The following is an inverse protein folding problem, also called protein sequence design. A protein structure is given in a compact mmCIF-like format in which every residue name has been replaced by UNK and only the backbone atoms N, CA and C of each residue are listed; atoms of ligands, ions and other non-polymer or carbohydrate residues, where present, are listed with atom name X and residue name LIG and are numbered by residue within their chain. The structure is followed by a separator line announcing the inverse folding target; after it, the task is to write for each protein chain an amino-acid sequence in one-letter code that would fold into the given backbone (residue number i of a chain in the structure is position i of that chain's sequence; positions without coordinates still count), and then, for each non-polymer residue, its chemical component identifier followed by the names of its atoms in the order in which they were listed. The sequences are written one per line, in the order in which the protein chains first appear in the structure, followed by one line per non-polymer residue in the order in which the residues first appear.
data_IF_235694586803
#
_entry.id   IF_235694586803
#
_cell.length_a   1.000
_cell.length_b   1.000
_cell.length_c   1.000
_cell.angle_alpha   90.00
_cell.angle_beta   90.00
_cell.angle_gamma   90.00
#
_symmetry.space_group_name_H-M   'P 1'
#
loop_
_entity.id
_entity.type
_entity.pdbx_description
1 polymer ?
#
# COMPACT_ATOMS: atom_id res chain seq x y z
N UNK A 1 -47.00 -9.22 90.13
CA UNK A 1 -45.99 -8.90 89.22
C UNK A 1 -45.55 -9.20 87.90
N UNK A 2 -45.90 -8.78 86.74
CA UNK A 2 -46.02 -9.35 85.49
C UNK A 2 -44.11 -9.11 84.49
N UNK A 3 -44.60 -10.19 84.58
CA UNK A 3 -42.51 -9.86 83.50
C UNK A 3 -42.82 -9.98 82.34
N UNK A 4 -42.16 -8.74 81.73
CA UNK A 4 -42.08 -7.94 80.09
C UNK A 4 -41.33 -8.65 79.43
N UNK A 5 -41.56 -9.45 78.36
CA UNK A 5 -40.66 -10.00 77.39
C UNK A 5 -40.61 -8.71 76.30
N UNK A 6 -39.03 -8.58 76.13
CA UNK A 6 -39.10 -7.84 75.04
C UNK A 6 -38.27 -8.17 73.93
N UNK A 7 -39.16 -8.36 72.87
CA UNK A 7 -38.92 -9.06 71.58
C UNK A 7 -37.69 -8.23 71.03
N UNK A 8 -36.75 -8.54 70.36
CA UNK A 8 -35.84 -8.50 69.56
C UNK A 8 -36.05 -8.87 68.44
N UNK A 9 -36.76 -7.40 67.17
CA UNK A 9 -36.77 -8.00 65.95
C UNK A 9 -35.45 -7.97 65.40
N UNK A 10 -34.41 -8.78 64.57
CA UNK A 10 -33.35 -8.75 63.91
C UNK A 10 -33.93 -8.59 62.66
N UNK A 11 -33.58 -6.77 62.18
CA UNK A 11 -33.70 -6.76 60.81
C UNK A 11 -32.19 -7.25 60.43
N UNK A 12 -32.30 -8.33 58.90
CA UNK A 12 -31.26 -8.78 58.22
C UNK A 12 -31.29 -7.67 56.59
N UNK A 13 -30.37 -7.25 56.65
CA UNK A 13 -30.11 -6.02 55.77
C UNK A 13 -29.62 -6.99 54.60
N UNK A 14 -30.21 -7.09 53.61
CA UNK A 14 -29.54 -7.77 52.25
C UNK A 14 -28.97 -6.93 51.32
N UNK A 15 -27.66 -6.74 51.77
CA UNK A 15 -26.91 -5.93 50.88
C UNK A 15 -26.50 -6.15 49.09
N UNK A 16 -27.70 -6.65 48.25
CA UNK A 16 -27.00 -7.06 46.97
C UNK A 16 -25.83 -6.49 46.45
N UNK A 17 -24.80 -6.66 46.52
CA UNK A 17 -23.79 -6.52 46.13
C UNK A 17 -23.77 -6.80 44.22
N UNK A 18 -24.47 -5.53 43.09
CA UNK A 18 -23.95 -5.70 41.84
C UNK A 18 -22.54 -5.56 41.64
N UNK A 19 -22.38 -6.93 41.14
CA UNK A 19 -21.47 -7.06 40.23
C UNK A 19 -21.12 -6.73 38.81
N UNK A 20 -20.70 -5.39 38.65
CA UNK A 20 -20.43 -4.66 37.41
C UNK A 20 -19.18 -5.53 37.08
N UNK A 21 -19.54 -6.38 36.31
CA UNK A 21 -18.47 -6.80 35.45
C UNK A 21 -18.14 -6.19 33.99
N UNK A 22 -16.63 -5.60 34.29
CA UNK A 22 -16.32 -4.50 32.95
C UNK A 22 -16.35 -5.30 31.77
N UNK A 23 -17.44 -4.76 30.90
CA UNK A 23 -18.10 -5.26 29.19
C UNK A 23 -15.90 -5.04 28.84
N UNK A 24 -15.55 -5.96 28.46
CA UNK A 24 -14.29 -5.73 28.36
C UNK A 24 -14.71 -5.05 26.43
N UNK A 25 -14.57 -3.22 26.37
CA UNK A 25 -14.42 -2.91 25.26
C UNK A 25 -13.82 -3.89 24.00
N UNK A 26 -14.86 -4.43 23.22
CA UNK A 26 -14.02 -4.93 22.14
C UNK A 26 -13.15 -4.31 21.56
N UNK A 27 -11.92 -5.31 21.00
CA UNK A 27 -10.83 -3.81 20.00
C UNK A 27 -11.06 -3.76 18.70
N UNK A 28 -11.47 -2.35 18.71
CA UNK A 28 -12.04 -1.56 17.02
C UNK A 28 -10.81 -1.72 16.69
N UNK A 29 -10.94 -2.97 15.50
CA UNK A 29 -9.49 -2.43 14.62
C UNK A 29 -10.09 -3.63 12.91
N UNK A 30 -9.51 -3.59 12.51
CA UNK A 30 -9.61 -3.31 11.12
C UNK A 30 -8.34 -3.98 10.32
N UNK A 31 -8.50 -5.17 9.30
CA UNK A 31 -7.86 -5.71 8.24
C UNK A 31 -7.38 -5.24 7.12
N UNK A 32 -6.32 -4.46 6.45
CA UNK A 32 -5.96 -3.71 5.56
C UNK A 32 -5.10 -4.39 4.67
N UNK A 33 -5.20 -5.29 3.34
CA UNK A 33 -4.68 -5.65 2.61
C UNK A 33 -3.91 -4.26 1.67
N UNK A 34 -2.67 -4.44 1.65
CA UNK A 34 -1.87 -3.41 0.77
C UNK A 34 -0.25 -4.13 0.10
N UNK A 35 -0.09 -3.44 -0.38
CA UNK A 35 1.05 -3.63 -0.98
C UNK A 35 2.84 -3.59 0.11
N UNK A 36 3.69 -4.59 -0.14
CA UNK A 36 4.96 -4.14 0.49
C UNK A 36 5.85 -3.11 -0.03
N UNK A 37 5.34 -2.45 -1.47
CA UNK A 37 6.11 -1.23 -1.57
C UNK A 37 5.78 0.12 -0.78
N UNK A 38 4.22 -0.16 -0.23
CA UNK A 38 3.32 0.73 0.36
C UNK A 38 4.27 1.02 1.75
N UNK A 39 4.11 -0.96 2.56
CA UNK A 39 4.80 -0.96 3.61
C UNK A 39 6.05 -0.31 3.87
N UNK A 40 6.83 -0.41 2.73
CA UNK A 40 8.65 -0.16 3.00
C UNK A 40 8.30 1.36 3.07
N UNK A 41 8.03 2.14 2.07
CA UNK A 41 8.00 3.37 2.03
C UNK A 41 7.69 3.87 3.19
N UNK A 42 6.95 3.16 4.59
CA UNK A 42 7.16 4.16 5.81
C UNK A 42 5.44 4.94 5.82
N UNK A 43 5.14 5.44 4.84
CA UNK A 43 3.49 6.15 4.98
C UNK A 43 2.88 5.15 5.87
N UNK A 44 2.85 3.58 6.51
CA UNK A 44 1.83 3.53 7.27
C UNK A 44 2.30 3.40 8.83
N UNK A 45 3.53 3.63 8.87
CA UNK A 45 4.05 3.76 10.51
C UNK A 45 3.71 5.31 10.91
N UNK A 46 4.02 6.34 9.52
CA UNK A 46 3.36 7.56 9.45
C UNK A 46 2.04 8.47 10.10
N UNK A 47 0.79 7.06 9.33
CA UNK A 47 -0.69 7.64 8.93
C UNK A 47 -1.86 7.20 10.43
N UNK A 48 -1.07 5.77 10.53
CA UNK A 48 -1.89 5.01 11.13
C UNK A 48 -1.78 4.96 12.90
N UNK A 49 -0.87 5.76 13.41
CA UNK A 49 -0.59 6.50 14.57
C UNK A 49 -1.56 7.81 14.82
N UNK A 50 -2.08 8.23 13.39
CA UNK A 50 -2.95 9.62 13.61
C UNK A 50 -4.53 9.41 13.66
N UNK A 51 -4.35 8.29 12.70
CA UNK A 51 -5.89 7.45 12.35
C UNK A 51 -6.38 6.87 13.79
N UNK A 52 -5.68 6.38 14.82
CA UNK A 52 -5.65 5.48 15.89
C UNK A 52 -6.02 6.98 16.81
N UNK A 53 -5.31 7.87 16.76
CA UNK A 53 -5.32 8.68 17.86
C UNK A 53 -6.96 9.31 18.05
N UNK A 54 -7.69 9.60 16.09
CA UNK A 54 -8.62 10.29 16.14
C UNK A 54 -9.73 9.22 16.32
N UNK A 55 -9.72 7.81 16.02
CA UNK A 55 -11.24 7.44 15.75
C UNK A 55 -10.78 5.89 16.54
N UNK A 56 -9.59 5.44 17.89
CA UNK A 56 -9.67 4.82 18.16
C UNK A 56 -9.80 3.29 17.57
N UNK A 57 -9.43 2.99 16.40
CA UNK A 57 -9.77 2.02 15.70
C UNK A 57 -7.95 1.47 15.26
N UNK A 58 -7.99 0.52 15.41
CA UNK A 58 -6.73 -0.30 15.34
C UNK A 58 -6.49 -0.79 13.65
N UNK A 59 -5.64 -0.48 12.89
CA UNK A 59 -5.63 -0.55 11.37
C UNK A 59 -4.50 -1.84 11.44
N UNK A 60 -4.66 -3.02 11.58
CA UNK A 60 -3.89 -4.26 10.98
C UNK A 60 -3.20 -4.27 9.16
N UNK A 61 -1.94 -4.03 8.81
CA UNK A 61 -1.73 -3.99 7.76
C UNK A 61 -0.80 -5.54 6.84
N UNK A 62 -2.08 -6.37 6.38
CA UNK A 62 -1.48 -7.57 5.75
C UNK A 62 -0.53 -6.92 3.97
N UNK A 63 0.55 -6.76 4.36
CA UNK A 63 1.57 -6.53 3.09
C UNK A 63 2.53 -7.51 2.64
N UNK A 64 1.70 -7.13 0.78
CA UNK A 64 2.01 -8.19 -0.21
C UNK A 64 2.01 -8.10 -1.40
N UNK A 65 2.17 -8.62 -2.51
CA UNK A 65 2.29 -7.77 -4.10
C UNK A 65 0.53 -7.32 -4.42
N UNK A 66 0.57 -7.18 -4.92
CA UNK A 66 -0.80 -6.37 -5.46
C UNK A 66 -1.96 -7.65 -5.67
N UNK A 67 -1.29 -8.73 -6.37
CA UNK A 67 -2.55 -9.57 -6.72
C UNK A 67 -2.65 -10.42 -5.68
N UNK A 68 -1.54 -10.97 -4.86
CA UNK A 68 -2.20 -11.68 -3.69
C UNK A 68 -3.03 -10.63 -2.25
N UNK A 69 -2.64 -9.17 -2.46
CA UNK A 69 -3.80 -8.38 -1.67
C UNK A 69 -4.79 -8.45 -2.02
N UNK A 70 -4.76 -8.37 -3.05
CA UNK A 70 -6.63 -8.21 -3.97
C UNK A 70 -6.97 -9.60 -3.69
N UNK A 71 -6.08 -10.96 -3.63
CA UNK A 71 -6.61 -12.18 -3.44
C UNK A 71 -7.00 -12.77 -2.14
N UNK A 72 -6.33 -11.56 -1.12
CA UNK A 72 -7.00 -11.76 0.77
C UNK A 72 -7.54 -11.54 0.27
N UNK A 73 -8.10 -9.81 -0.19
CA UNK A 73 -9.60 -9.13 -0.21
C UNK A 73 -10.60 -10.18 -1.07
N UNK A 74 -10.23 -10.94 -1.69
CA UNK A 74 -11.50 -11.74 -2.52
C UNK A 74 -11.94 -12.64 -1.40
N UNK A 75 -10.97 -12.84 -0.92
CA UNK A 75 -11.79 -14.29 0.50
C UNK A 75 -12.38 -13.62 1.25
N UNK A 76 -12.43 -12.41 1.93
CA UNK A 76 -13.20 -12.18 2.70
C UNK A 76 -11.92 -12.53 4.13
N UNK A 77 -10.62 -12.13 4.00
CA UNK A 77 -9.38 -11.88 4.68
C UNK A 77 -9.07 -10.31 5.51
N UNK A 78 -9.43 -9.89 4.49
CA UNK A 78 -9.46 -8.27 4.74
C UNK A 78 -10.90 -7.64 4.91
N UNK A 79 -11.10 -6.07 5.43
CA UNK A 79 -11.83 -5.35 5.70
C UNK A 79 -11.72 -4.55 4.02
N UNK A 80 -10.55 -4.12 3.99
CA UNK A 80 -10.40 -2.89 3.54
C UNK A 80 -9.02 -3.00 1.84
N UNK A 81 -9.03 -2.48 1.17
CA UNK A 81 -8.05 -2.70 -0.13
C UNK A 81 -7.01 -1.42 -0.49
N UNK A 82 -5.60 -1.42 0.31
CA UNK A 82 -5.18 -0.34 -0.37
C UNK A 82 -3.96 -0.62 -1.12
N UNK A 83 -4.15 -0.23 -2.58
CA UNK A 83 -2.82 -0.92 -3.32
C UNK A 83 -3.17 0.29 -4.51
N UNK A 84 -2.08 0.15 -6.13
CA UNK A 84 -1.55 0.92 -6.31
C UNK A 84 -1.51 0.65 -7.83
N UNK A 85 -2.41 -0.53 -8.64
CA UNK A 85 -2.69 -1.16 -9.94
C UNK A 85 -4.01 -0.91 -10.48
N UNK A 86 -4.22 -0.05 -10.72
CA UNK A 86 -5.85 0.50 -11.18
C UNK A 86 -6.43 -0.38 -12.16
N UNK A 87 -5.71 -1.00 -13.22
CA UNK A 87 -6.43 -2.01 -13.87
C UNK A 87 -6.98 -3.30 -12.99
N UNK A 88 -5.88 -3.61 -12.17
CA UNK A 88 -6.09 -5.28 -11.50
C UNK A 88 -7.56 -4.40 -10.15
N UNK A 89 -7.53 -3.47 -9.70
CA UNK A 89 -8.60 -3.04 -8.86
C UNK A 89 -9.87 -3.04 -9.41
N UNK A 90 -10.44 -2.17 -10.91
CA UNK A 90 -10.99 -2.22 -11.36
C UNK A 90 -11.89 -3.92 -11.97
N UNK A 91 -10.90 -4.52 -12.02
CA UNK A 91 -11.05 -6.24 -12.30
C UNK A 91 -11.75 -6.79 -10.99
N UNK A 92 -11.34 -6.17 -9.49
CA UNK A 92 -11.92 -6.35 -8.56
C UNK A 92 -13.11 -6.30 -8.33
N UNK A 93 -13.06 -4.99 -8.58
CA UNK A 93 -14.79 -4.22 -8.72
C UNK A 93 -15.82 -4.74 -9.70
N UNK A 94 -15.31 -4.65 -10.80
CA UNK A 94 -16.31 -5.54 -11.83
C UNK A 94 -16.48 -6.96 -11.55
N UNK A 95 -16.23 -7.60 -10.55
CA UNK A 95 -16.76 -9.31 -10.29
C UNK A 95 -17.46 -8.99 -8.85
N UNK A 96 -17.46 -7.53 -8.48
CA UNK A 96 -18.78 -7.67 -7.22
C UNK A 96 -17.49 -7.61 -5.57
N UNK A 97 -16.11 -7.73 -5.83
CA UNK A 97 -15.66 -8.02 -4.67
C UNK A 97 -15.62 -6.79 -4.06
N UNK A 98 -15.20 -6.02 -4.18
CA UNK A 98 -15.19 -4.23 -3.65
C UNK A 98 -16.62 -3.62 -4.14
N UNK A 99 -16.72 -2.78 -3.03
CA UNK A 99 -18.10 -1.67 -3.28
C UNK A 99 -17.73 -0.64 -4.09
N UNK A 100 -16.42 0.65 -4.01
CA UNK A 100 -15.90 1.77 -4.62
C UNK A 100 -14.71 1.73 -4.72
N UNK A 101 -14.12 2.49 -5.31
CA UNK A 101 -12.81 3.12 -5.94
C UNK A 101 -12.51 4.32 -5.65
N UNK A 102 -11.97 4.35 -4.51
CA UNK A 102 -11.47 6.17 -4.51
C UNK A 102 -10.15 6.15 -4.73
N UNK A 103 -9.66 7.36 -5.17
CA UNK A 103 -8.62 7.88 -5.87
C UNK A 103 -7.78 8.78 -4.10
N UNK A 104 -6.42 8.19 -3.51
CA UNK A 104 -6.01 8.96 -2.44
C UNK A 104 -5.37 9.50 -2.41
N UNK A 105 -4.56 8.61 -3.45
CA UNK A 105 -3.04 9.88 -3.79
C UNK A 105 -2.32 9.20 -4.84
N UNK A 106 -1.05 9.86 -5.42
CA UNK A 106 -0.39 9.05 -6.24
C UNK A 106 1.46 9.19 -5.60
N UNK A 107 1.83 8.69 -6.46
CA UNK A 107 3.53 8.83 -6.76
C UNK A 107 3.70 8.49 -7.94
N UNK A 108 5.33 8.32 -8.15
CA UNK A 108 6.25 8.35 -9.24
C UNK A 108 6.50 6.76 -9.59
N UNK A 109 6.60 6.41 -10.15
CA UNK A 109 7.63 5.41 -10.60
C UNK A 109 9.15 5.76 -11.50
N UNK A 110 10.28 5.56 -10.98
CA UNK A 110 11.40 5.87 -11.18
C UNK A 110 11.91 5.12 -12.15
N UNK A 111 13.11 5.43 -13.36
CA UNK A 111 14.20 4.74 -13.77
C UNK A 111 15.15 4.72 -13.12
N UNK A 112 15.57 3.42 -12.37
CA UNK A 112 16.93 3.30 -11.78
C UNK A 112 18.34 2.79 -12.71
N UNK A 113 18.81 3.31 -12.79
CA UNK A 113 20.10 2.71 -13.88
C UNK A 113 21.36 3.12 -12.61
N UNK A 114 23.10 2.47 -12.93
CA UNK A 114 23.99 3.06 -13.10
C UNK A 114 24.56 4.18 -13.58
N UNK A 115 25.49 4.70 -12.44
CA UNK A 115 25.94 6.12 -12.84
C UNK A 115 26.96 5.81 -14.13
N UNK A 116 27.44 4.34 -14.86
CA UNK A 116 27.89 4.57 -15.67
C UNK A 116 27.07 4.72 -17.38
N UNK A 117 25.67 4.38 -16.81
CA UNK A 117 24.61 4.78 -17.99
C UNK A 117 25.27 4.03 -19.12
N UNK A 118 25.11 2.18 -19.40
CA UNK A 118 25.51 2.11 -20.62
C UNK A 118 24.30 2.04 -21.60
N UNK A 119 23.29 2.65 -21.33
CA UNK A 119 22.04 2.53 -22.04
C UNK A 119 22.31 4.19 -22.79
N UNK A 120 22.62 4.80 -21.56
CA UNK A 120 22.87 6.64 -22.59
C UNK A 120 20.94 7.06 -22.44
N UNK A 121 20.63 7.06 -21.20
CA UNK A 121 19.29 7.23 -21.20
C UNK A 121 19.04 7.85 -19.62
N UNK A 122 20.12 8.56 -19.09
CA UNK A 122 20.30 9.41 -17.77
C UNK A 122 19.54 10.71 -18.48
N UNK A 123 18.68 11.51 -17.63
CA UNK A 123 18.11 12.67 -17.77
C UNK A 123 17.24 12.87 -18.72
N UNK A 124 16.57 11.42 -19.37
CA UNK A 124 15.73 11.63 -20.28
C UNK A 124 14.46 11.67 -19.86
N UNK A 125 13.27 12.22 -20.67
CA UNK A 125 11.82 12.52 -20.10
C UNK A 125 11.00 10.97 -20.51
N UNK A 126 11.75 10.17 -21.62
CA UNK A 126 10.85 9.63 -22.54
C UNK A 126 11.29 8.24 -22.01
N UNK A 127 10.09 7.47 -20.98
CA UNK A 127 10.75 5.82 -20.98
C UNK A 127 10.82 5.07 -21.61
N UNK A 128 9.51 5.11 -22.80
CA UNK A 128 9.60 3.92 -23.44
C UNK A 128 10.99 4.38 -24.60
N UNK A 129 11.23 5.59 -24.85
CA UNK A 129 12.75 5.44 -25.21
C UNK A 129 13.67 5.10 -24.78
N UNK A 130 13.58 5.22 -23.50
CA UNK A 130 14.96 4.37 -22.68
C UNK A 130 15.09 3.16 -22.65
N UNK A 131 13.87 2.57 -22.69
CA UNK A 131 13.62 1.02 -22.45
C UNK A 131 13.81 0.51 -23.85
N UNK A 132 13.64 1.40 -24.65
CA UNK A 132 14.02 0.79 -26.38
C UNK A 132 15.60 0.85 -26.40
N UNK A 133 16.53 1.96 -25.79
CA UNK A 133 17.85 1.83 -25.85
C UNK A 133 18.68 0.98 -25.09
N UNK A 134 17.79 0.36 -23.80
CA UNK A 134 18.28 -0.60 -22.71
C UNK A 134 18.20 -1.80 -23.86
N UNK A 135 17.12 -2.16 -24.43
CA UNK A 135 16.86 -3.10 -25.05
C UNK A 135 17.79 -3.01 -26.30
N UNK A 136 18.71 -2.11 -27.32
CA UNK A 136 19.10 -2.41 -28.34
C UNK A 136 20.74 -2.54 -27.46
N UNK A 137 21.28 -2.12 -26.48
CA UNK A 137 22.15 -2.18 -25.80
C UNK A 137 22.22 -3.26 -25.36
N UNK A 138 21.35 -3.96 -25.27
CA UNK A 138 21.26 -5.16 -23.91
C UNK A 138 21.68 -5.00 -22.64
N UNK A 139 21.78 -3.49 -22.56
CA UNK A 139 22.29 -3.17 -20.94
C UNK A 139 21.58 -4.15 -19.86
N UNK A 140 21.96 -4.72 -18.73
CA UNK A 140 21.49 -4.94 -17.65
C UNK A 140 19.85 -4.91 -17.19
N UNK A 141 19.02 -4.95 -17.19
CA UNK A 141 17.81 -4.98 -16.18
C UNK A 141 17.42 -6.03 -16.02
N UNK A 142 17.01 -5.82 -14.35
CA UNK A 142 16.54 -6.67 -13.24
C UNK A 142 14.92 -6.25 -12.86
N UNK A 143 14.33 -6.86 -13.06
CA UNK A 143 12.82 -7.41 -13.24
C UNK A 143 12.13 -8.12 -11.96
N UNK A 144 11.49 -7.11 -10.93
CA UNK A 144 10.51 -7.77 -10.18
C UNK A 144 10.49 -9.32 -10.42
N UNK A 145 9.59 -9.42 -11.27
CA UNK A 145 9.00 -11.20 -12.23
C UNK A 145 8.40 -11.74 -10.53
N UNK A 146 7.30 -10.71 -9.92
CA UNK A 146 6.76 -11.17 -8.97
C UNK A 146 5.62 -11.14 -9.03
N UNK A 147 4.80 -10.16 -10.04
CA UNK A 147 3.25 -10.42 -10.41
C UNK A 147 3.06 -9.30 -9.65
N UNK A 148 3.85 -8.07 -8.71
CA UNK A 148 3.41 -6.86 -8.34
C UNK A 148 2.80 -5.84 -9.38
N UNK A 149 2.84 -4.71 -8.33
CA UNK A 149 2.15 -3.33 -9.01
C UNK A 149 3.34 -2.69 -9.69
N UNK A 150 4.45 -3.00 -9.38
CA UNK A 150 5.54 -2.37 -9.59
C UNK A 150 6.27 -3.18 -11.13
N UNK A 151 5.52 -4.98 -11.04
CA UNK A 151 6.31 -5.58 -12.22
C UNK A 151 4.92 -5.37 -13.00
N UNK A 152 3.68 -5.29 -12.91
CA UNK A 152 2.39 -5.16 -13.86
C UNK A 152 2.97 -3.40 -14.79
N UNK A 153 3.31 -2.97 -13.91
CA UNK A 153 3.51 -1.66 -14.76
C UNK A 153 4.76 -1.23 -15.46
N UNK A 154 6.28 -2.20 -15.25
CA UNK A 154 7.12 -1.99 -15.62
C UNK A 154 6.73 -3.16 -17.16
N UNK A 155 6.23 -3.78 -16.99
CA UNK A 155 5.42 -4.86 -18.37
C UNK A 155 4.51 -3.85 -19.44
N UNK A 156 3.91 -2.82 -18.62
CA UNK A 156 2.84 -2.61 -19.55
C UNK A 156 3.94 -1.00 -20.21
N UNK A 157 5.09 -0.65 -19.80
CA UNK A 157 6.22 -0.02 -19.73
C UNK A 157 6.81 -0.44 -20.97
N UNK A 158 6.91 -1.63 -21.17
CA UNK A 158 7.70 -2.70 -22.15
C UNK A 158 6.96 -2.67 -23.15
N UNK A 159 5.34 -3.00 -22.96
CA UNK A 159 4.47 -3.05 -24.26
C UNK A 159 4.52 -1.87 -25.13
N UNK A 160 4.61 -0.64 -24.28
CA UNK A 160 4.26 0.80 -24.49
C UNK A 160 4.99 1.13 -25.32
N UNK A 161 6.88 0.59 -24.51
CA UNK A 161 8.02 0.59 -26.11
C UNK A 161 7.89 -0.32 -27.21
N UNK A 162 7.08 -1.12 -27.70
CA UNK A 162 6.89 -2.46 -28.41
C UNK A 162 7.46 -2.86 -28.10
N UNK A 163 8.27 -3.55 -27.33
CA UNK A 163 8.92 -4.46 -26.50
C UNK A 163 8.11 -5.84 -25.90
N UNK A 164 7.94 -7.10 -26.55
CA UNK A 164 6.93 -7.92 -26.36
C UNK A 164 8.22 -8.69 -25.32
N UNK A 165 7.70 -8.72 -23.84
CA UNK A 165 8.11 -9.63 -22.46
C UNK A 165 8.57 -11.09 -22.43
N UNK A 166 7.80 -11.63 -23.65
CA UNK A 166 8.10 -13.05 -23.79
C UNK A 166 9.61 -12.79 -24.77
N UNK A 167 9.91 -11.43 -25.56
CA UNK A 167 11.13 -12.03 -26.22
C UNK A 167 12.16 -11.05 -25.19
N UNK A 168 12.17 -11.11 -23.98
CA UNK A 168 13.19 -10.56 -23.37
C UNK A 168 13.59 -11.52 -22.30
N UNK A 169 13.60 -13.24 -22.57
CA UNK A 169 14.33 -13.91 -21.94
C UNK A 169 15.70 -13.85 -23.02
N UNK A 170 16.08 -12.68 -22.72
CA UNK A 170 17.88 -13.00 -22.68
C UNK A 170 19.02 -12.65 -21.77
N UNK A 171 19.73 -12.56 -21.59
CA UNK A 171 21.20 -12.44 -20.54
C UNK A 171 21.16 -11.18 -19.96
N UNK A 172 20.57 -10.34 -20.56
CA UNK A 172 20.28 -8.68 -20.10
C UNK A 172 19.01 -8.20 -19.16
N UNK A 173 17.91 -9.20 -19.50
CA UNK A 173 16.75 -9.20 -18.76
C UNK A 173 16.71 -10.30 -18.19
N UNK A 174 16.74 -10.39 -16.35
CA UNK A 174 16.82 -10.79 -14.88
C UNK A 174 15.36 -10.39 -14.29
N UNK A 175 14.67 -11.80 -14.12
CA UNK A 175 13.17 -11.27 -13.30
C UNK A 175 13.63 -12.53 -12.34
N UNK A 176 13.71 -11.66 -10.92
CA UNK A 176 14.24 -12.48 -9.67
C UNK A 176 13.27 -12.87 -8.90
N UNK A 177 12.25 -12.92 -8.96
CA UNK A 177 10.68 -13.35 -8.38
C UNK A 177 10.78 -12.82 -6.56
N UNK A 178 11.19 -11.53 -7.02
CA UNK A 178 11.57 -11.14 -4.97
C UNK A 178 10.93 -9.90 -5.18
N UNK A 179 10.80 -9.03 -3.85
CA UNK A 179 10.11 -7.74 -3.61
C UNK A 179 11.22 -6.73 -4.33
N UNK A 180 10.81 -5.43 -3.84
CA UNK A 180 11.64 -4.07 -4.32
C UNK A 180 12.58 -3.64 -4.13
N UNK A 181 12.69 -4.34 -2.68
CA UNK A 181 14.41 -4.21 -2.15
C UNK A 181 15.52 -5.09 -2.44
N UNK A 182 15.01 -6.11 -2.67
CA UNK A 182 15.55 -7.51 -3.17
C UNK A 182 16.35 -6.58 -4.61
N UNK A 183 14.89 -6.80 -5.66
CA UNK A 183 15.25 -6.10 -6.94
C UNK A 183 16.68 -5.18 -7.06
N UNK A 184 16.23 -3.85 -6.14
CA UNK A 184 17.19 -3.05 -6.07
C UNK A 184 18.91 -3.38 -5.32
N UNK A 185 18.90 -4.39 -4.33
CA UNK A 185 20.48 -4.85 -4.11
C UNK A 185 20.47 -5.62 -5.17
N UNK A 186 20.09 -6.54 -5.87
CA UNK A 186 20.60 -7.33 -7.13
C UNK A 186 21.04 -6.05 -8.13
N UNK A 187 20.28 -5.30 -8.73
CA UNK A 187 20.81 -4.17 -9.82
C UNK A 187 21.56 -3.36 -9.13
N UNK A 188 21.78 -3.53 -7.99
CA UNK A 188 23.15 -2.12 -7.43
C UNK A 188 24.38 -3.29 -7.72
N UNK A 189 24.25 -4.69 -7.02
CA UNK A 189 25.36 -5.34 -7.21
C UNK A 189 25.53 -6.07 -8.87
N UNK A 190 24.66 -5.84 -10.00
CA UNK A 190 24.66 -6.09 -11.39
C UNK A 190 24.98 -4.97 -11.83
N UNK A 191 25.19 -3.69 -11.57
CA UNK A 191 25.38 -2.33 -12.62
C UNK A 191 24.17 -2.05 -13.52
N UNK A 192 22.99 -2.47 -12.84
CA UNK A 192 21.77 -3.01 -14.02
C UNK A 192 20.59 -1.67 -14.10
N UNK A 193 20.23 -1.55 -15.04
CA UNK A 193 18.64 -0.62 -14.56
C UNK A 193 17.48 -1.64 -14.06
N UNK A 194 16.52 -0.98 -13.17
CA UNK A 194 15.51 -1.41 -12.63
C UNK A 194 14.11 -0.12 -12.64
N UNK A 195 13.26 -0.94 -12.71
CA UNK A 195 11.89 0.04 -12.53
C UNK A 195 11.51 0.05 -10.90
N UNK A 196 11.23 1.12 -10.13
CA UNK A 196 10.80 1.54 -8.95
C UNK A 196 10.37 2.33 -8.27
N UNK A 197 9.14 2.41 -7.38
CA UNK A 197 8.29 3.39 -6.67
C UNK A 197 9.72 4.38 -6.51
N UNK A 198 9.14 5.70 -6.58
CA UNK A 198 10.06 6.54 -5.92
C UNK A 198 10.31 6.70 -4.54
N UNK A 199 8.84 6.46 -3.64
CA UNK A 199 9.09 6.04 -2.36
C UNK A 199 10.16 4.82 -1.67
N UNK A 200 10.01 3.69 -2.64
CA UNK A 200 11.06 2.54 -1.94
C UNK A 200 12.52 3.09 -1.93
N UNK A 201 12.75 3.50 -3.65
CA UNK A 201 13.99 4.12 -3.46
C UNK A 201 14.37 5.52 -2.65
N UNK A 202 13.53 5.97 -2.48
CA UNK A 202 14.27 7.21 -1.48
C UNK A 202 14.57 6.86 -0.50
N UNK A 203 14.09 5.54 -0.18
CA UNK A 203 13.96 5.16 1.76
C UNK A 203 15.28 3.92 1.62
N UNK A 204 15.56 3.42 0.48
CA UNK A 204 16.61 2.35 0.15
C UNK A 204 17.79 3.07 0.30
N UNK A 205 18.59 2.56 1.60
CA UNK A 205 19.69 2.82 1.75
C UNK A 205 21.32 2.11 1.11
N UNK A 206 21.15 0.84 0.47
CA UNK A 206 22.30 0.32 -0.29
C UNK A 206 22.38 0.78 -1.33
N UNK A 207 22.27 1.97 -2.54
CA UNK A 207 21.93 2.55 -3.58
C UNK A 207 23.24 2.35 -4.47
N UNK A 208 24.83 2.12 -3.39
CA UNK A 208 25.63 2.07 -4.78
C UNK A 208 26.25 3.06 -5.37
N UNK A 209 26.38 2.40 -6.57
CA UNK A 209 26.46 3.44 -7.49
C UNK A 209 25.08 3.79 -8.79
N UNK A 210 24.23 3.21 -8.26
CA UNK A 210 22.91 3.27 -8.70
C UNK A 210 21.74 5.10 -8.41
N UNK A 211 21.38 5.67 -9.84
CA UNK A 211 21.04 6.84 -9.37
C UNK A 211 19.39 6.48 -10.14
N UNK A 212 18.87 7.81 -10.25
CA UNK A 212 18.00 7.82 -10.93
C UNK A 212 18.53 8.33 -12.47
N UNK A 213 18.00 7.30 -13.00
CA UNK A 213 17.95 7.24 -14.90
C UNK A 213 17.10 8.22 -15.83
N UNK A 214 16.01 8.10 -15.50
CA UNK A 214 14.52 8.37 -15.71
C UNK A 214 13.86 8.73 -14.76
N UNK A 215 13.16 10.06 -15.17
CA UNK A 215 11.86 10.28 -14.22
C UNK A 215 11.11 11.91 -14.89
N UNK A 216 9.68 11.97 -14.67
CA UNK A 216 9.06 12.60 -14.51
C UNK A 216 8.33 12.59 -16.18
N UNK A 217 7.98 11.58 -16.42
CA UNK A 217 7.08 11.22 -17.48
C UNK A 217 5.75 10.44 -17.30
N UNK A 218 5.06 10.95 -17.78
CA UNK A 218 3.63 10.93 -17.06
C UNK A 218 3.06 9.56 -17.29
N UNK A 219 3.79 8.49 -17.79
CA UNK A 219 3.49 7.27 -18.36
C UNK A 219 3.74 6.32 -16.58
N UNK A 220 4.81 6.88 -16.21
CA UNK A 220 5.31 6.64 -15.00
C UNK A 220 4.89 6.81 -13.83
N UNK A 221 3.39 7.30 -13.54
CA UNK A 221 2.72 8.01 -12.89
C UNK A 221 1.80 6.65 -12.32
N UNK A 222 1.74 6.88 -10.85
CA UNK A 222 1.40 5.56 -10.00
C UNK A 222 0.22 6.10 -8.81
N UNK A 223 -0.85 5.79 -9.17
CA UNK A 223 -2.48 6.03 -8.37
C UNK A 223 -2.28 4.80 -7.34
N UNK A 224 -2.43 5.26 -6.12
CA UNK A 224 -3.18 4.51 -5.23
C UNK A 224 -4.73 4.62 -5.01
N UNK A 225 -5.42 3.67 -4.97
CA UNK A 225 -6.85 3.19 -5.09
C UNK A 225 -7.00 2.63 -3.48
N UNK A 226 -7.70 3.15 -2.64
CA UNK A 226 -8.84 2.68 -1.51
C UNK A 226 -10.16 1.76 -2.27
N UNK A 227 -10.62 0.60 -1.34
CA UNK A 227 -11.61 -0.06 -1.70
C UNK A 227 -11.83 -0.56 -0.24
N UNK A 228 -13.74 -0.89 -0.33
CA UNK A 228 -14.03 -1.82 0.76
C UNK A 228 -14.30 -2.93 0.12
N UNK A 229 -13.92 -3.77 0.99
CA UNK A 229 -14.54 -5.05 0.67
C UNK A 229 -15.59 -5.56 0.48
N UNK A 230 -16.68 -6.37 -0.01
CA UNK A 230 -18.00 -6.01 -0.03
C UNK A 230 -18.81 -7.06 0.73
N UNK A 231 -19.29 -6.41 1.97
CA UNK A 231 -20.00 -6.90 3.01
C UNK A 231 -21.56 -7.88 2.41
N UNK A 232 -21.47 -7.86 1.64
CA UNK A 232 -22.45 -8.72 0.77
C UNK A 232 -22.69 -10.22 0.35
N UNK A 233 -20.71 -10.21 0.29
CA UNK A 233 -20.05 -11.45 -0.36
C UNK A 233 -19.49 -11.97 0.93
N UNK A 234 -19.29 -11.19 2.02
CA UNK A 234 -18.17 -11.64 2.93
C UNK A 234 -19.22 -10.36 4.06
N UNK A 235 -19.98 -11.05 5.05
CA UNK A 235 -20.43 -10.84 6.62
C UNK A 235 -19.35 -10.51 7.35
N UNK A 236 -18.29 -11.11 6.84
CA UNK A 236 -17.50 -10.79 8.39
C UNK A 236 -16.28 -9.39 8.32
N UNK A 237 -16.67 -8.76 7.05
CA UNK A 237 -16.22 -7.49 6.96
C UNK A 237 -16.70 -6.68 7.82
N UNK A 238 -15.47 -5.93 8.15
CA UNK A 238 -15.84 -4.63 9.02
C UNK A 238 -16.33 -3.24 8.53
N UNK A 239 -17.54 -3.50 7.97
CA UNK A 239 -17.81 -2.45 6.45
C UNK A 239 -17.85 -0.98 7.79
N UNK A 240 -18.39 -0.81 8.62
CA UNK A 240 -18.62 0.26 9.07
C UNK A 240 -16.91 1.32 9.68
N UNK A 241 -16.52 0.30 9.88
CA UNK A 241 -15.22 0.48 10.66
C UNK A 241 -13.89 0.84 9.38
N UNK A 242 -14.03 -0.22 8.43
CA UNK A 242 -13.58 -0.13 6.86
C UNK A 242 -13.64 1.26 6.34
N UNK A 243 -15.17 1.56 6.38
CA UNK A 243 -15.61 2.82 5.83
C UNK A 243 -15.32 3.69 6.69
N UNK A 244 -15.09 3.83 7.67
CA UNK A 244 -14.22 5.23 8.30
C UNK A 244 -13.22 5.40 8.18
N UNK A 245 -12.59 4.45 7.99
CA UNK A 245 -10.96 4.43 7.75
C UNK A 245 -10.63 4.96 6.33
N UNK A 246 -11.67 4.50 5.11
CA UNK A 246 -11.25 5.00 3.90
C UNK A 246 -11.64 6.19 3.64
N UNK A 247 -13.12 7.41 4.58
CA UNK A 247 -13.59 8.54 4.85
C UNK A 247 -12.51 9.03 5.12
N UNK A 248 -12.05 8.95 6.17
CA UNK A 248 -10.47 9.46 6.70
C UNK A 248 -9.60 9.90 5.66
N UNK A 249 -9.07 8.27 5.08
CA UNK A 249 -7.87 8.86 3.77
C UNK A 249 -8.28 10.19 2.81
N UNK A 250 -9.45 10.02 2.83
CA UNK A 250 -10.28 11.19 1.49
C UNK A 250 -10.20 12.40 2.45
N UNK A 251 -10.38 12.91 3.27
CA UNK A 251 -11.11 13.59 3.93
C UNK A 251 -9.87 14.98 3.97
N UNK A 252 -10.13 16.02 4.17
CA UNK A 252 -9.27 16.87 4.04
C UNK A 252 -8.07 16.86 5.48
N UNK A 253 -8.06 16.27 6.24
CA UNK A 253 -7.33 15.82 7.36
C UNK A 253 -6.40 14.62 7.58
N UNK A 254 -7.04 13.81 6.11
CA UNK A 254 -6.26 12.55 6.08
C UNK A 254 -5.14 12.63 4.71
N UNK A 255 -5.92 13.89 3.73
CA UNK A 255 -5.13 14.11 2.68
C UNK A 255 -3.78 14.75 2.98
N UNK A 256 -4.25 16.61 4.04
CA UNK A 256 -3.32 16.80 4.61
C UNK A 256 -2.34 16.26 5.08
N UNK A 257 -2.69 14.83 5.99
CA UNK A 257 -1.19 13.84 6.90
C UNK A 257 -0.89 12.96 5.72
N UNK A 258 -1.07 13.08 4.64
CA UNK A 258 -0.39 11.87 3.42
C UNK A 258 0.64 13.22 2.59
N UNK A 259 -0.13 14.90 2.55
CA UNK A 259 1.18 15.66 1.98
C UNK A 259 2.00 16.10 2.66
N UNK A 260 2.01 15.95 4.08
CA UNK A 260 3.22 15.82 4.89
C UNK A 260 3.67 14.80 5.35
N UNK A 261 3.43 13.79 4.58
CA UNK A 261 4.39 12.71 4.79
C UNK A 261 5.81 13.06 4.22
N UNK A 262 7.24 13.40 4.56
CA UNK A 262 8.13 13.42 3.81
C UNK A 262 9.28 12.64 4.54
N UNK A 263 10.47 11.97 3.81
CA UNK A 263 11.56 11.26 3.48
C UNK A 263 13.10 12.20 3.45
N UNK A 264 13.98 13.01 4.10
CA UNK A 264 14.45 13.66 3.94
C UNK A 264 14.83 14.95 3.78
N UNK A 265 12.97 15.14 3.74
CA UNK A 265 12.57 16.63 3.85
C UNK A 265 11.62 16.55 2.36
N UNK A 266 11.72 15.42 1.61
CA UNK A 266 10.94 15.49 0.14
C UNK A 266 9.73 14.95 0.33
N UNK A 267 8.74 15.58 0.18
CA UNK A 267 7.58 15.05 -0.56
C UNK A 267 7.46 13.53 -1.45
N UNK A 268 6.29 12.66 -0.61
CA UNK A 268 6.64 11.27 -1.58
C UNK A 268 5.40 11.02 -2.34
N UNK A 269 4.17 11.25 -2.04
CA UNK A 269 3.10 10.91 -1.78
C UNK A 269 1.87 12.50 -2.21
N UNK A 270 1.24 12.47 -2.91
CA UNK A 270 0.64 13.71 -3.49
C UNK A 270 -0.98 13.46 -3.56
N UNK A 271 -1.81 13.90 -2.28
CA UNK A 271 -2.95 13.54 -2.33
C UNK A 271 -3.63 13.86 -3.23
N UNK A 272 -4.66 13.50 -3.72
CA UNK A 272 -5.60 13.46 -4.74
C UNK A 272 -7.01 13.28 -4.88
N UNK A 273 -7.19 13.04 -3.62
CA UNK A 273 -8.80 12.32 -3.70
C UNK A 273 -10.06 13.09 -4.11
N UNK A 274 -9.96 14.12 -4.55
CA UNK A 274 -11.02 15.04 -4.62
C UNK A 274 -10.75 16.22 -5.82
N UNK A 275 -9.59 15.32 -6.73
CA UNK A 275 -9.60 16.19 -8.11
C UNK A 275 -10.28 15.75 -8.68
N UNK A 276 -10.77 16.22 -9.77
CA UNK A 276 -12.03 15.33 -10.57
C UNK A 276 -10.92 15.01 -12.17
N UNK A 277 -10.72 14.00 -12.35
CA UNK A 277 -10.25 13.18 -13.46
C UNK A 277 -8.36 13.38 -13.04
N UNK A 278 -7.84 13.20 -11.94
CA UNK A 278 -6.38 13.27 -11.68
C UNK A 278 -6.10 11.60 -11.91
#
# INVERSE_FOLDING_TARGET
MPSRFLSFVLVLGLSTVTNFTPVSAQERSIVVASTTSTQDSGLFGYLLPIFKAKTNINVKVIAQGTGQALDTARRGDADVVFVHAEAQEEKFLAKGFGVKRFDVMYNDFVLIGPKSDPADVRGSKDITAALRAIQRKAAPFVSRGDKSGTHSAELALWQQADIDAASMKQSWYREIGQGMGAALNTAAAANAYVLADRGTWLSFRNKGDLVIAVEGDKRLFNQYGVMLVDPRRHPSVKAELGQQFIDWLISPEGQKAIADYKINGEQLFFPNANVPGA
#
